data_IF_588996748349
#
_entry.id   IF_588996748349
#
_cell.length_a   1.000
_cell.length_b   1.000
_cell.length_c   1.000
_cell.angle_alpha   90.00
_cell.angle_beta   90.00
_cell.angle_gamma   90.00
#
_symmetry.space_group_name_H-M   'P 1'
#
loop_
_entity.id
_entity.type
_entity.pdbx_description
1 polymer ?
#
# COMPACT_ATOMS: atom_id res chain seq x y z
N UNK A 1 -56.97 40.71 19.03
CA UNK A 1 -57.38 41.22 18.57
C UNK A 1 -57.54 40.63 16.97
N UNK A 2 -58.68 41.14 16.07
CA UNK A 2 -59.05 41.18 14.97
C UNK A 2 -58.51 40.07 13.77
N UNK A 3 -59.29 38.89 13.55
CA UNK A 3 -59.04 38.26 12.27
C UNK A 3 -59.52 39.05 11.07
N UNK A 4 -58.51 39.64 10.32
CA UNK A 4 -58.50 39.63 8.60
C UNK A 4 -58.31 38.35 7.81
N UNK A 5 -59.17 38.32 6.61
CA UNK A 5 -58.67 37.53 5.56
C UNK A 5 -58.29 38.43 4.33
N UNK A 6 -57.18 37.34 4.05
CA UNK A 6 -56.56 38.03 2.66
C UNK A 6 -56.58 36.85 1.89
N UNK A 7 -57.51 37.10 0.48
CA UNK A 7 -58.20 36.40 -0.23
C UNK A 7 -56.61 37.11 -1.73
N UNK A 8 -56.00 35.74 -2.02
CA UNK A 8 -54.91 36.19 -3.53
C UNK A 8 -55.66 35.10 -4.54
N UNK A 9 -55.91 35.52 -5.27
CA UNK A 9 -56.25 35.31 -6.94
C UNK A 9 -55.34 33.91 -7.23
N UNK A 10 -55.83 33.12 -8.19
CA UNK A 10 -55.05 31.80 -8.46
C UNK A 10 -55.14 32.30 -10.24
N UNK A 11 -53.94 32.58 -10.72
CA UNK A 11 -53.66 32.55 -11.93
C UNK A 11 -53.05 31.36 -12.71
N UNK A 12 -54.39 30.98 -13.36
CA UNK A 12 -53.88 29.33 -13.89
C UNK A 12 -53.53 29.31 -15.35
N UNK A 13 -52.02 29.64 -15.63
CA UNK A 13 -51.46 29.51 -17.49
C UNK A 13 -51.84 27.51 -17.58
N UNK A 14 -52.55 27.46 -18.68
CA UNK A 14 -52.52 26.47 -19.59
C UNK A 14 -51.72 26.56 -20.66
N UNK A 15 -50.63 25.82 -20.41
CA UNK A 15 -49.94 25.42 -22.08
C UNK A 15 -49.72 24.06 -22.12
N UNK A 16 -49.49 23.61 -23.36
CA UNK A 16 -50.14 22.55 -24.12
C UNK A 16 -49.22 21.33 -24.09
N UNK A 17 -49.83 20.18 -24.00
CA UNK A 17 -49.15 18.82 -24.32
C UNK A 17 -48.65 18.61 -25.73
N UNK A 18 -47.06 18.72 -26.26
CA UNK A 18 -47.15 17.66 -27.03
C UNK A 18 -46.09 17.01 -26.74
N UNK A 19 -47.02 15.75 -26.71
CA UNK A 19 -46.14 13.96 -26.77
C UNK A 19 -45.43 13.83 -27.67
N UNK A 20 -44.13 13.74 -27.45
CA UNK A 20 -43.33 12.43 -28.36
C UNK A 20 -42.29 12.37 -27.52
N UNK A 21 -42.33 10.28 -26.67
CA UNK A 21 -41.24 9.92 -26.45
C UNK A 21 -40.56 9.84 -25.49
N UNK A 22 -40.90 9.88 -23.97
CA UNK A 22 -40.54 9.34 -23.01
C UNK A 22 -39.90 7.82 -22.95
N UNK A 23 -39.08 7.73 -24.15
CA UNK A 23 -37.56 6.52 -24.09
C UNK A 23 -37.10 7.17 -22.45
N UNK A 24 -37.14 6.18 -21.80
CA UNK A 24 -36.59 6.52 -20.40
C UNK A 24 -34.84 6.35 -21.43
N UNK A 25 -34.05 7.44 -20.96
CA UNK A 25 -33.04 8.04 -21.57
C UNK A 25 -32.30 7.26 -20.48
N UNK A 26 -31.75 5.66 -20.71
CA UNK A 26 -30.63 4.81 -19.88
C UNK A 26 -29.62 6.46 -20.01
N UNK A 27 -29.18 6.28 -18.49
CA UNK A 27 -28.26 7.06 -18.12
C UNK A 27 -26.66 6.43 -19.21
N UNK A 28 -26.37 6.39 -19.75
CA UNK A 28 -25.17 5.73 -20.56
C UNK A 28 -24.54 6.69 -19.44
N UNK A 29 -23.77 5.79 -18.58
CA UNK A 29 -22.24 6.44 -17.53
C UNK A 29 -21.57 6.84 -19.08
N UNK A 30 -21.18 7.81 -19.15
CA UNK A 30 -20.08 8.44 -19.90
C UNK A 30 -18.42 7.61 -20.27
N UNK A 31 -18.91 6.31 -19.88
CA UNK A 31 -17.32 5.67 -19.52
C UNK A 31 -16.61 5.97 -18.06
N UNK A 32 -16.96 6.92 -17.34
CA UNK A 32 -15.78 7.53 -16.53
C UNK A 32 -16.52 7.67 -15.13
N UNK A 33 -16.24 6.71 -14.59
CA UNK A 33 -16.08 6.49 -12.77
C UNK A 33 -15.60 7.05 -11.75
N UNK A 34 -16.26 7.75 -10.90
CA UNK A 34 -15.17 8.10 -9.67
C UNK A 34 -15.41 7.67 -8.67
N UNK A 35 -14.19 7.99 -7.75
CA UNK A 35 -14.16 6.65 -6.57
C UNK A 35 -15.26 6.93 -5.90
N UNK A 36 -16.35 7.66 -5.79
CA UNK A 36 -17.34 7.87 -4.98
C UNK A 36 -18.24 7.11 -6.00
N UNK A 37 -18.75 6.92 -7.37
CA UNK A 37 -19.22 6.23 -7.72
C UNK A 37 -19.23 4.82 -7.98
N UNK A 38 -17.97 4.37 -7.70
CA UNK A 38 -17.06 3.13 -7.19
C UNK A 38 -17.26 2.31 -5.91
N UNK A 39 -18.30 3.14 -5.18
CA UNK A 39 -17.90 3.03 -4.16
C UNK A 39 -18.32 1.08 -3.34
N UNK A 40 -18.27 0.41 -2.55
CA UNK A 40 -18.50 -0.88 -2.75
C UNK A 40 -18.30 -1.84 -4.03
N UNK A 41 -17.80 -1.49 -4.86
CA UNK A 41 -17.60 -1.79 -6.23
C UNK A 41 -15.56 -1.88 -6.55
N UNK A 42 -15.18 -1.67 -5.69
CA UNK A 42 -13.47 -2.17 -5.64
C UNK A 42 -12.62 -2.48 -4.73
N UNK A 43 -12.02 -3.54 -4.29
CA UNK A 43 -10.84 -3.60 -3.09
C UNK A 43 -9.56 -2.84 -3.28
N UNK A 44 -8.96 -2.46 -1.85
CA UNK A 44 -7.72 -2.16 -1.55
C UNK A 44 -7.18 -2.74 -0.71
N UNK A 45 -5.82 -2.94 -0.87
CA UNK A 45 -5.10 -3.62 -0.06
C UNK A 45 -4.34 -2.54 0.40
N UNK A 46 -3.91 -2.49 1.82
CA UNK A 46 -2.26 -1.43 2.53
C UNK A 46 -3.80 -0.52 3.40
N UNK A 47 -2.61 0.32 3.40
CA UNK A 47 -4.19 1.43 4.56
C UNK A 47 -4.25 2.83 3.75
N UNK A 48 -4.98 2.36 2.78
CA UNK A 48 -5.25 3.09 1.50
C UNK A 48 -6.83 4.25 2.44
N UNK A 49 -7.02 5.56 2.21
CA UNK A 49 -7.74 6.43 2.71
C UNK A 49 -8.13 7.34 1.32
N UNK A 50 -9.59 7.29 1.44
CA UNK A 50 -10.32 8.48 0.28
C UNK A 50 -10.84 9.97 0.75
N UNK A 51 -10.42 10.49 0.00
CA UNK A 51 -9.89 11.88 0.07
C UNK A 51 -10.84 12.64 -0.72
N UNK A 52 -11.19 13.89 -0.43
CA UNK A 52 -11.25 14.45 -2.02
C UNK A 52 -11.09 14.66 -3.01
N UNK A 53 -9.64 14.87 -3.48
CA UNK A 53 -8.95 14.49 -4.55
C UNK A 53 -9.07 13.62 -4.89
N UNK A 54 -9.46 12.01 -4.40
CA UNK A 54 -9.62 10.68 -4.54
C UNK A 54 -8.97 9.70 -3.67
N UNK A 55 -8.83 8.69 -3.74
CA UNK A 55 -8.40 7.55 -3.59
C UNK A 55 -7.12 7.45 -3.40
N UNK A 56 -6.33 7.77 -1.64
CA UNK A 56 -5.05 7.51 -1.70
C UNK A 56 -3.90 6.73 -1.75
N UNK A 57 -3.26 6.39 -2.58
CA UNK A 57 -2.25 5.19 -2.73
C UNK A 57 -0.99 5.54 -2.05
N UNK A 58 -0.65 5.19 -0.77
CA UNK A 58 0.29 6.49 -0.28
C UNK A 58 1.71 5.22 -0.18
N UNK A 59 1.72 4.00 0.40
CA UNK A 59 2.65 3.39 0.84
C UNK A 59 2.97 2.56 -0.13
N UNK A 60 3.95 1.99 0.05
CA UNK A 60 4.48 0.44 -0.63
C UNK A 60 3.71 -0.62 -0.70
N UNK A 61 2.95 -0.83 -2.41
CA UNK A 61 1.82 -1.86 -2.52
C UNK A 61 0.73 -1.67 -2.12
N UNK A 62 0.22 -0.35 -1.62
CA UNK A 62 -1.05 0.38 -1.49
C UNK A 62 -1.47 -0.29 -3.08
N UNK A 63 -2.79 -0.99 -2.94
CA UNK A 63 -3.69 -1.51 -4.45
C UNK A 63 -4.91 -0.60 -4.36
N UNK A 64 -5.22 -1.15 -5.55
CA UNK A 64 -6.70 -0.46 -6.09
C UNK A 64 -6.53 -1.80 -7.27
N UNK A 65 -8.18 -2.53 -7.16
CA UNK A 65 -8.12 -3.81 -7.78
C UNK A 65 -10.07 -3.56 -8.25
N UNK A 66 -10.78 -3.76 -9.17
CA UNK A 66 -11.89 -3.59 -9.65
C UNK A 66 -11.97 -4.73 -10.58
N UNK A 67 -13.03 -5.08 -11.07
CA UNK A 67 -13.44 -6.12 -12.10
C UNK A 67 -14.61 -5.62 -12.91
N UNK A 68 -15.02 -5.32 -14.28
CA UNK A 68 -15.68 -4.58 -15.11
C UNK A 68 -15.72 -5.24 -16.34
N UNK A 69 -16.74 -5.35 -17.06
CA UNK A 69 -17.44 -6.16 -18.27
C UNK A 69 -17.08 -5.11 -19.28
N UNK A 70 -16.17 -5.03 -19.79
CA UNK A 70 -15.45 -3.88 -21.04
C UNK A 70 -14.41 -4.37 -22.32
N UNK A 71 -14.85 -2.82 -22.76
CA UNK A 71 -13.61 -3.87 -24.45
C UNK A 71 -13.27 -2.44 -24.51
N UNK A 72 -12.34 -2.78 -25.30
CA UNK A 72 -11.27 -1.23 -25.71
C UNK A 72 -10.47 -0.75 -24.74
N UNK A 73 -10.35 0.21 -24.63
CA UNK A 73 -9.30 0.89 -23.48
C UNK A 73 -9.94 1.28 -22.51
N UNK A 74 -8.75 1.02 -21.38
CA UNK A 74 -8.99 1.25 -19.73
C UNK A 74 -7.74 2.18 -19.66
N UNK A 75 -8.60 3.43 -18.95
CA UNK A 75 -7.56 4.15 -18.38
C UNK A 75 -7.89 4.97 -16.98
N UNK A 76 -7.28 5.15 -16.14
CA UNK A 76 -7.50 5.84 -14.60
C UNK A 76 -6.76 7.69 -14.57
N UNK A 77 -7.46 8.10 -13.78
CA UNK A 77 -7.17 9.58 -14.02
C UNK A 77 -6.46 9.46 -12.19
N UNK A 78 -5.27 9.80 -12.35
CA UNK A 78 -3.82 10.27 -11.19
C UNK A 78 -3.83 11.73 -11.19
N UNK A 79 -3.84 11.96 -9.49
CA UNK A 79 -3.40 13.32 -9.61
C UNK A 79 -1.93 12.61 -8.30
N UNK A 80 -0.47 13.31 -8.73
CA UNK A 80 0.11 12.84 -8.09
C UNK A 80 1.11 14.35 -7.75
N UNK A 81 1.11 14.37 -6.00
CA UNK A 81 1.54 15.35 -5.15
C UNK A 81 2.42 15.58 -4.86
N UNK A 82 3.27 16.70 -4.85
CA UNK A 82 5.05 16.51 -4.26
C UNK A 82 5.02 16.71 -2.92
N UNK A 83 5.73 15.67 -2.15
CA UNK A 83 5.51 16.41 -0.32
C UNK A 83 6.65 17.63 -0.21
N UNK A 84 6.77 18.27 0.48
CA UNK A 84 7.48 19.58 0.73
C UNK A 84 8.57 19.13 0.93
N UNK A 85 9.04 18.18 2.21
CA UNK A 85 10.01 17.32 2.42
C UNK A 85 11.23 17.35 1.50
N UNK A 86 10.52 16.40 0.51
CA UNK A 86 11.58 16.03 -0.64
C UNK A 86 11.53 16.84 -1.34
N UNK A 87 11.06 18.31 -1.59
CA UNK A 87 12.09 19.40 -2.75
C UNK A 87 12.83 19.89 -2.23
N UNK A 88 13.73 19.63 -1.18
CA UNK A 88 14.98 19.77 -0.15
C UNK A 88 15.92 18.92 -0.48
N UNK A 89 15.54 17.94 -1.34
CA UNK A 89 16.23 16.19 -1.15
C UNK A 89 16.70 16.32 -2.46
N UNK A 90 18.16 17.34 -2.38
CA UNK A 90 19.12 16.93 -3.59
C UNK A 90 19.19 17.22 -4.92
N UNK A 91 19.84 18.26 -5.49
CA UNK A 91 20.35 18.16 -7.21
C UNK A 91 20.31 16.49 -7.72
N UNK A 92 19.70 16.65 -8.02
CA UNK A 92 19.74 15.24 -9.38
C UNK A 92 20.20 15.32 -10.45
N UNK A 93 21.42 14.60 -11.19
CA UNK A 93 21.52 15.08 -12.55
C UNK A 93 20.52 14.52 -13.68
N UNK A 94 19.50 13.45 -13.00
CA UNK A 94 18.27 12.54 -14.03
C UNK A 94 17.12 13.46 -13.63
N UNK A 95 17.56 14.42 -13.45
CA UNK A 95 16.32 15.52 -13.37
C UNK A 95 14.73 15.02 -11.94
N UNK A 96 15.34 14.31 -10.82
CA UNK A 96 14.40 13.72 -10.26
C UNK A 96 13.81 15.28 -9.45
N UNK A 97 12.02 14.80 -9.60
CA UNK A 97 11.24 15.61 -8.87
C UNK A 97 10.83 14.88 -7.68
N UNK A 98 10.88 15.57 -6.64
CA UNK A 98 9.99 15.00 -5.24
C UNK A 98 7.87 14.21 -5.56
N UNK A 99 8.13 13.70 -5.98
CA UNK A 99 6.97 13.40 -6.92
C UNK A 99 6.97 12.75 -8.40
N UNK A 100 8.00 11.48 -8.02
CA UNK A 100 8.37 10.29 -8.66
C UNK A 100 8.04 8.85 -8.44
N UNK A 101 6.28 8.23 -8.52
CA UNK A 101 5.47 7.43 -7.68
C UNK A 101 5.85 6.33 -9.06
N UNK A 102 6.31 4.99 -8.51
CA UNK A 102 6.14 3.98 -9.70
C UNK A 102 4.98 2.90 -9.10
N UNK A 103 4.43 2.14 -10.25
CA UNK A 103 3.26 1.62 -10.09
C UNK A 103 3.55 0.24 -11.22
N UNK A 104 2.97 -0.92 -10.53
CA UNK A 104 3.04 -1.96 -11.30
C UNK A 104 1.21 -2.52 -12.17
N UNK A 105 0.70 -2.44 -12.98
CA UNK A 105 -0.50 -2.85 -13.70
C UNK A 105 -0.70 -4.65 -13.42
N UNK A 106 -1.59 -4.92 -12.84
CA UNK A 106 -2.04 -6.60 -13.25
C UNK A 106 -3.27 -6.28 -14.32
N UNK A 107 -3.84 -7.19 -15.15
CA UNK A 107 -4.63 -7.31 -16.10
C UNK A 107 -5.19 -9.07 -16.07
N UNK A 108 -6.42 -9.26 -15.45
CA UNK A 108 -6.57 -10.96 -15.71
C UNK A 108 -5.59 -11.73 -14.62
N UNK A 109 -4.65 -11.27 -13.99
CA UNK A 109 -3.50 -11.64 -12.98
C UNK A 109 -2.33 -11.23 -14.01
N UNK A 110 -2.46 -11.26 -14.74
CA UNK A 110 -0.94 -10.86 -15.30
C UNK A 110 -0.14 -9.41 -15.47
N UNK A 111 1.10 -9.57 -14.97
CA UNK A 111 1.67 -8.94 -14.58
C UNK A 111 2.12 -7.85 -15.74
N UNK A 112 1.80 -6.35 -15.68
CA UNK A 112 3.06 -5.70 -16.89
C UNK A 112 4.15 -5.62 -16.48
N UNK A 113 5.03 -5.83 -18.03
CA UNK A 113 6.16 -5.63 -18.22
C UNK A 113 6.70 -3.94 -17.88
N UNK A 114 5.98 -3.20 -18.16
CA UNK A 114 6.47 -1.73 -17.83
C UNK A 114 5.70 -1.17 -16.58
N UNK A 115 6.68 -0.68 -15.74
CA UNK A 115 6.50 0.16 -14.63
C UNK A 115 6.55 1.82 -14.97
N UNK A 116 5.14 2.11 -14.60
CA UNK A 116 4.65 3.12 -14.55
C UNK A 116 4.98 4.07 -13.80
N UNK A 117 5.82 5.16 -14.42
CA UNK A 117 6.08 6.46 -13.42
C UNK A 117 5.25 7.23 -13.39
N UNK A 118 4.48 7.78 -12.80
CA UNK A 118 3.38 9.07 -12.51
C UNK A 118 4.55 10.08 -11.61
N UNK A 119 4.27 11.40 -12.74
CA UNK A 119 4.90 12.27 -11.80
C UNK A 119 3.97 13.38 -11.62
N UNK A 120 5.04 14.39 -10.99
CA UNK A 120 3.85 15.51 -10.60
C UNK A 120 2.57 16.53 -11.26
N UNK A 121 1.66 16.15 -10.96
CA UNK A 121 0.60 16.70 -11.70
C UNK A 121 -0.60 15.78 -11.75
N UNK A 122 -1.24 15.88 -12.90
CA UNK A 122 -2.86 15.46 -13.15
C UNK A 122 -2.55 14.39 -14.76
N UNK A 123 -2.84 13.41 -14.76
CA UNK A 123 -2.45 12.47 -15.79
C UNK A 123 -3.16 11.23 -15.94
N UNK A 124 -3.61 10.93 -17.33
CA UNK A 124 -4.20 10.23 -18.05
C UNK A 124 -3.65 8.56 -17.97
N UNK A 125 -3.45 7.89 -16.99
CA UNK A 125 -2.68 6.23 -16.87
C UNK A 125 -3.32 5.73 -17.77
N UNK A 126 -2.98 5.15 -18.59
CA UNK A 126 -3.80 4.03 -19.42
C UNK A 126 -2.73 2.70 -18.91
N UNK A 127 -4.10 1.74 -18.73
CA UNK A 127 -3.92 0.19 -18.22
C UNK A 127 -3.68 -0.64 -19.71
N UNK A 128 -4.40 -0.21 -20.56
CA UNK A 128 -4.46 -1.14 -21.71
C UNK A 128 -5.59 -0.35 -22.97
N UNK A 129 -4.77 -0.24 -23.93
CA UNK A 129 -5.63 0.34 -25.14
C UNK A 129 -6.68 -0.91 -25.82
N UNK A 130 -6.32 -1.79 -25.69
CA UNK A 130 -7.31 -2.51 -26.59
C UNK A 130 -7.65 -3.88 -25.91
N UNK A 131 -8.70 -4.29 -25.04
CA UNK A 131 -8.87 -5.15 -24.58
C UNK A 131 -9.69 -5.93 -25.27
N UNK A 132 -10.03 -7.39 -25.21
CA UNK A 132 -11.36 -7.88 -25.54
C UNK A 132 -12.36 -7.72 -24.99
N UNK A 133 -13.47 -7.58 -25.68
CA UNK A 133 -15.09 -7.67 -24.77
C UNK A 133 -14.74 -8.90 -23.86
N UNK A 134 -15.14 -8.25 -23.05
CA UNK A 134 -15.84 -9.73 -21.53
C UNK A 134 -15.60 -8.82 -20.08
N UNK A 135 -15.59 -9.68 -19.52
CA UNK A 135 -15.17 -10.17 -17.92
C UNK A 135 -13.72 -9.83 -17.89
N UNK A 136 -13.49 -8.26 -16.88
CA UNK A 136 -12.01 -8.58 -16.85
C UNK A 136 -11.63 -8.15 -15.36
N UNK A 137 -10.26 -8.54 -14.86
CA UNK A 137 -9.99 -7.48 -13.52
C UNK A 137 -8.74 -6.90 -14.09
N UNK A 138 -8.30 -6.11 -13.32
CA UNK A 138 -7.66 -4.77 -12.91
C UNK A 138 -7.24 -4.30 -11.70
N UNK A 139 -5.78 -4.48 -11.76
CA UNK A 139 -5.06 -3.78 -10.44
C UNK A 139 -3.98 -3.41 -10.56
N UNK A 140 -4.16 -1.84 -9.58
CA UNK A 140 -2.95 -1.12 -9.90
C UNK A 140 -2.50 -1.20 -8.19
N UNK A 141 -1.17 -1.22 -8.42
CA UNK A 141 -0.12 -1.81 -7.34
C UNK A 141 1.21 -0.50 -7.15
N UNK A 142 1.46 0.29 -5.94
CA UNK A 142 2.46 0.97 -6.00
C UNK A 142 3.61 0.36 -5.79
N UNK A 143 4.50 0.51 -6.54
CA UNK A 143 6.12 -0.04 -5.97
C UNK A 143 6.80 1.36 -5.14
N UNK A 144 6.50 2.25 -5.17
CA UNK A 144 7.68 3.03 -4.33
C UNK A 144 7.14 3.61 -2.63
N UNK A 145 7.49 3.62 -2.43
CA UNK A 145 7.51 4.50 -0.46
C UNK A 145 6.62 5.79 -0.78
N UNK A 146 6.43 5.98 0.59
CA UNK A 146 5.29 7.05 0.51
C UNK A 146 6.27 8.54 0.82
N UNK A 147 7.30 8.45 0.54
CA UNK A 147 8.17 9.73 0.65
C UNK A 147 8.24 10.37 -0.87
N UNK A 148 8.05 9.62 -1.80
CA UNK A 148 8.41 9.74 -3.12
C UNK A 148 7.15 10.63 -3.37
N UNK A 149 6.16 11.08 -3.08
CA UNK A 149 4.85 11.37 -3.53
C UNK A 149 3.21 10.84 -3.20
N UNK A 150 2.41 12.18 -2.86
CA UNK A 150 1.39 11.51 -2.68
C UNK A 150 0.13 11.52 -4.12
N UNK A 151 -0.14 9.67 -4.08
CA UNK A 151 -0.86 9.67 -5.47
C UNK A 151 -2.42 9.52 -5.18
N UNK A 152 -2.74 10.57 -5.53
CA UNK A 152 -4.28 9.84 -5.57
C UNK A 152 -5.00 9.36 -6.61
N UNK A 153 -6.09 8.54 -6.82
CA UNK A 153 -6.99 7.90 -7.77
C UNK A 153 -8.50 8.36 -7.75
N UNK A 154 -8.29 9.47 -9.08
CA UNK A 154 -9.31 10.11 -8.78
C UNK A 154 -10.79 9.50 -9.66
N UNK A 155 -10.65 9.13 -11.01
CA UNK A 155 -11.50 7.90 -11.38
C UNK A 155 -10.71 6.85 -12.14
N UNK A 156 -11.85 6.11 -13.03
CA UNK A 156 -11.43 4.74 -13.73
C UNK A 156 -12.38 5.35 -14.88
N UNK A 157 -11.76 5.14 -16.50
CA UNK A 157 -12.31 5.22 -17.43
C UNK A 157 -12.57 4.00 -18.58
N UNK A 158 -13.57 3.28 -18.41
CA UNK A 158 -13.49 2.28 -19.87
C UNK A 158 -15.13 2.11 -20.30
N UNK A 159 -15.16 1.75 -21.72
CA UNK A 159 -16.65 1.35 -22.04
C UNK A 159 -17.06 0.19 -21.67
N UNK A 160 -17.61 0.13 -20.87
CA UNK A 160 -18.66 -1.08 -20.11
C UNK A 160 -19.34 -0.72 -18.81
N UNK A 161 -19.32 -1.82 -18.26
CA UNK A 161 -19.99 -1.87 -16.69
C UNK A 161 -19.26 -2.55 -16.08
N UNK A 162 -19.31 -1.86 -14.27
CA UNK A 162 -18.66 -2.58 -13.03
C UNK A 162 -19.41 -3.60 -12.57
N UNK A 163 -17.94 -5.00 -12.53
CA UNK A 163 -18.78 -6.03 -11.95
C UNK A 163 -18.81 -5.96 -10.23
N UNK A 164 -19.33 -7.12 -10.12
CA UNK A 164 -18.56 -7.16 -8.59
C UNK A 164 -17.75 -7.22 -7.72
N UNK A 165 -17.17 -6.32 -6.86
CA UNK A 165 -16.06 -5.76 -6.04
C UNK A 165 -15.53 -7.25 -5.83
N UNK A 166 -14.12 -7.59 -6.43
CA UNK A 166 -13.11 -8.42 -5.75
C UNK A 166 -13.26 -9.12 -4.53
N UNK A 167 -13.16 -10.45 -4.66
CA UNK A 167 -13.57 -11.09 -3.29
C UNK A 167 -12.41 -10.82 -2.64
N UNK A 168 -12.54 -10.58 -1.10
CA UNK A 168 -11.42 -10.73 -0.16
C UNK A 168 -10.99 -12.11 0.14
N UNK A 169 -9.95 -12.40 0.23
CA UNK A 169 -8.92 -13.72 0.76
C UNK A 169 -9.60 -14.30 1.80
N UNK A 170 -9.40 -15.15 2.00
CA UNK A 170 -9.44 -15.74 3.48
C UNK A 170 -8.46 -16.07 4.35
N UNK A 171 -7.08 -15.89 4.00
CA UNK A 171 -5.82 -15.10 4.75
C UNK A 171 -5.42 -14.17 4.40
N UNK A 172 -5.52 -13.33 5.87
CA UNK A 172 -4.83 -11.79 5.75
C UNK A 172 -3.58 -11.37 6.68
N UNK A 173 -2.75 -10.65 6.10
CA UNK A 173 -0.92 -10.41 6.52
C UNK A 173 -1.00 -9.29 6.89
N UNK A 174 -0.41 -9.01 8.12
CA UNK A 174 0.16 -7.73 7.82
C UNK A 174 1.39 -7.44 8.22
N UNK A 175 2.31 -6.91 7.04
CA UNK A 175 3.48 -6.73 7.48
C UNK A 175 4.25 -5.75 7.85
N UNK A 176 4.96 -5.70 8.95
CA UNK A 176 5.84 -4.34 9.91
C UNK A 176 7.14 -4.55 9.32
N UNK A 177 7.89 -3.54 8.68
CA UNK A 177 9.09 -3.88 7.99
C UNK A 177 9.87 -2.21 7.52
N UNK A 178 11.06 -3.00 7.56
CA UNK A 178 12.22 -1.63 6.34
C UNK A 178 12.16 -1.71 5.30
N UNK A 179 13.16 -0.99 4.92
CA UNK A 179 13.77 -0.76 3.82
C UNK A 179 13.90 -2.36 2.56
N UNK A 180 13.71 -3.14 3.38
CA UNK A 180 13.87 -4.86 2.76
C UNK A 180 12.28 -4.95 2.28
N UNK A 181 11.00 -4.87 3.77
CA UNK A 181 9.85 -4.69 3.47
C UNK A 181 9.60 -4.21 2.01
N UNK A 182 10.14 -2.99 1.64
CA UNK A 182 9.49 -2.02 0.94
C UNK A 182 10.36 -2.41 -0.41
N UNK A 183 11.25 -3.15 -0.74
CA UNK A 183 12.61 -3.66 -1.78
C UNK A 183 12.80 -2.71 -1.90
N UNK A 184 13.23 -1.64 -1.36
CA UNK A 184 14.82 -0.72 -1.42
C UNK A 184 15.52 -1.39 -2.07
N UNK A 185 16.33 -0.83 -3.54
CA UNK A 185 17.56 -1.24 -3.83
C UNK A 185 17.14 -2.04 -4.26
N UNK A 186 15.88 -3.30 -4.73
CA UNK A 186 15.60 -4.62 -5.01
C UNK A 186 15.62 -4.72 -6.96
N UNK A 187 15.91 -3.78 -7.27
CA UNK A 187 16.43 -3.15 -9.03
C UNK A 187 17.67 -2.48 -9.20
N UNK A 188 18.36 -3.55 -9.76
CA UNK A 188 20.08 -3.39 -10.17
C UNK A 188 19.57 -2.84 -12.01
N UNK A 189 19.40 -1.69 -12.21
CA UNK A 189 19.32 -0.63 -13.25
C UNK A 189 20.63 -0.09 -14.02
N UNK A 190 21.25 -0.88 -14.83
CA UNK A 190 22.64 -0.14 -15.68
C UNK A 190 22.15 1.02 -15.98
N UNK A 191 21.08 1.23 -16.68
CA UNK A 191 20.97 2.27 -17.27
C UNK A 191 20.83 3.92 -16.27
N UNK A 192 20.20 3.84 -14.79
CA UNK A 192 20.55 4.48 -13.89
C UNK A 192 21.30 4.54 -13.11
N UNK A 193 22.57 4.31 -13.62
CA UNK A 193 23.61 4.05 -12.39
C UNK A 193 23.70 5.53 -11.92
N UNK A 194 23.59 6.74 -12.52
CA UNK A 194 24.01 8.04 -11.92
C UNK A 194 22.70 8.76 -11.49
N UNK A 195 21.96 7.69 -10.95
CA UNK A 195 20.84 8.24 -10.03
C UNK A 195 21.17 7.72 -8.60
N UNK A 196 20.97 8.36 -7.08
CA UNK A 196 21.10 8.40 -6.37
C UNK A 196 20.31 7.27 -5.65
N UNK A 197 20.99 6.77 -4.38
CA UNK A 197 21.21 5.87 -3.60
C UNK A 197 19.45 5.13 -3.29
N UNK A 198 18.87 6.21 -3.18
CA UNK A 198 17.28 5.93 -2.58
C UNK A 198 16.46 6.61 -3.73
N UNK A 199 16.81 7.00 -5.09
CA UNK A 199 16.13 7.24 -6.16
C UNK A 199 14.96 5.81 -6.45
N UNK A 200 13.63 6.50 -6.57
CA UNK A 200 12.26 5.08 -6.66
C UNK A 200 12.83 4.18 -7.22
N UNK A 201 13.13 4.59 -8.51
CA UNK A 201 14.10 3.47 -9.88
C UNK A 201 14.16 2.24 -9.36
N UNK A 202 15.18 2.45 -8.35
CA UNK A 202 15.82 1.14 -8.02
C UNK A 202 14.59 0.26 -6.81
N UNK A 203 13.78 0.55 -6.82
CA UNK A 203 12.55 -0.18 -5.75
C UNK A 203 11.27 -0.33 -6.07
N UNK A 204 11.07 -1.58 -6.39
CA UNK A 204 9.84 -2.31 -6.84
C UNK A 204 9.04 -3.27 -5.96
N UNK A 205 8.10 -2.66 -4.54
CA UNK A 205 8.07 -3.32 -3.74
C UNK A 205 6.83 -4.47 -3.87
N UNK A 206 6.72 -4.45 -5.59
CA UNK A 206 6.00 -5.85 -6.22
C UNK A 206 7.05 -7.02 -6.18
N UNK A 207 8.08 -7.00 -5.71
CA UNK A 207 9.40 -7.41 -5.78
C UNK A 207 10.19 -7.41 -4.59
N UNK A 208 9.17 -7.28 -3.26
CA UNK A 208 9.76 -7.57 -2.04
C UNK A 208 8.82 -8.44 -1.52
N UNK A 209 10.24 -9.12 -0.23
CA UNK A 209 9.43 -10.24 -0.18
C UNK A 209 7.83 -10.65 0.62
N UNK A 210 7.63 -9.47 0.97
CA UNK A 210 6.62 -9.45 1.70
C UNK A 210 5.08 -9.33 0.85
N UNK A 211 5.00 -8.69 -0.29
CA UNK A 211 4.11 -8.37 -1.31
C UNK A 211 3.96 -10.07 -2.35
N UNK A 212 5.91 -10.67 -2.29
CA UNK A 212 5.61 -11.94 -2.98
C UNK A 212 5.05 -13.04 -2.50
N UNK A 213 5.07 -12.75 -0.65
CA UNK A 213 4.92 -13.97 0.28
C UNK A 213 3.28 -14.15 -0.22
N UNK A 214 2.87 -13.13 0.60
CA UNK A 214 1.10 -12.84 0.14
C UNK A 214 0.63 -13.08 -0.83
N UNK A 215 0.82 -13.15 -2.53
CA UNK A 215 0.86 -13.82 -3.23
C UNK A 215 1.03 -14.95 -3.45
N UNK A 216 1.72 -15.52 -3.00
CA UNK A 216 1.98 -16.75 -2.91
C UNK A 216 1.29 -17.72 -1.81
N UNK A 217 0.46 -16.90 -1.12
CA UNK A 217 -0.22 -17.70 -0.59
C UNK A 217 -1.74 -17.19 -0.84
N UNK A 218 -1.82 -16.56 -1.88
CA UNK A 218 -3.29 -16.05 -2.01
C UNK A 218 -3.64 -15.12 -1.15
N UNK A 219 -3.32 -14.48 0.18
CA UNK A 219 -3.45 -13.71 1.66
C UNK A 219 -3.84 -12.37 0.45
N UNK A 220 -4.98 -11.63 1.37
CA UNK A 220 -4.98 -10.25 1.52
C UNK A 220 -3.84 -9.32 2.25
N UNK A 221 -3.21 -8.73 2.03
CA UNK A 221 -2.22 -7.81 2.78
C UNK A 221 -2.18 -6.29 3.20
N UNK A 222 -1.47 -6.08 4.28
CA UNK A 222 -1.00 -4.50 4.88
C UNK A 222 0.42 -4.77 4.38
N UNK A 223 0.98 -3.48 3.90
CA UNK A 223 2.64 -3.44 4.73
C UNK A 223 2.90 -2.34 5.17
N UNK A 224 2.90 -2.33 6.33
CA UNK A 224 3.56 -0.82 6.97
C UNK A 224 5.04 -0.93 7.08
N UNK A 225 5.63 -0.38 6.27
CA UNK A 225 7.39 -0.79 6.08
C UNK A 225 7.84 1.14 5.75
N UNK A 226 9.14 1.08 5.84
CA UNK A 226 9.46 2.38 5.65
C UNK A 226 11.41 2.59 5.55
N UNK A 227 11.97 2.51 4.63
CA UNK A 227 13.24 2.64 4.59
C UNK A 227 13.97 3.45 5.43
N UNK A 228 14.73 2.82 6.23
CA UNK A 228 15.76 3.62 7.69
C UNK A 228 15.14 3.21 8.62
N UNK A 229 13.60 2.79 8.74
CA UNK A 229 12.94 2.77 9.90
C UNK A 229 13.57 1.65 10.89
N UNK A 230 13.66 2.10 12.18
CA UNK A 230 13.92 1.21 13.18
C UNK A 230 12.38 1.02 14.25
N UNK A 231 12.59 0.19 15.50
CA UNK A 231 11.63 -0.13 16.29
C UNK A 231 12.21 1.28 17.44
N UNK A 232 13.76 1.47 17.64
CA UNK A 232 14.37 1.95 18.86
C UNK A 232 14.87 3.63 17.97
N UNK A 233 15.41 3.21 17.26
CA UNK A 233 16.22 3.99 16.19
C UNK A 233 16.78 3.68 15.09
N UNK A 234 16.43 4.80 13.77
CA UNK A 234 16.76 4.31 12.76
C UNK A 234 17.46 5.89 11.73
N UNK A 235 17.40 5.53 10.68
CA UNK A 235 17.64 6.60 9.76
C UNK A 235 16.76 8.11 9.80
N UNK A 236 15.45 7.90 10.71
CA UNK A 236 14.55 9.02 10.59
C UNK A 236 14.57 9.97 12.06
N UNK A 237 13.66 10.81 12.32
CA UNK A 237 13.34 11.56 13.53
C UNK A 237 11.89 10.54 14.65
N UNK A 238 11.79 9.76 13.43
CA UNK A 238 10.58 8.82 14.14
C UNK A 238 11.23 7.33 14.28
N UNK A 239 10.12 6.73 14.93
CA UNK A 239 10.15 5.08 15.29
C UNK A 239 9.14 4.22 14.48
N UNK A 240 8.90 3.17 14.30
CA UNK A 240 7.82 2.15 13.52
C UNK A 240 7.05 2.20 14.80
N UNK A 241 7.36 1.91 16.56
CA UNK A 241 6.64 2.11 17.30
C UNK A 241 5.57 3.71 17.46
N UNK A 242 6.40 4.32 17.12
CA UNK A 242 5.93 5.77 17.19
C UNK A 242 4.11 5.91 15.94
N UNK A 243 4.79 5.49 14.89
CA UNK A 243 3.82 5.07 13.93
C UNK A 243 3.13 3.99 13.41
N UNK A 244 3.44 2.99 13.83
CA UNK A 244 2.85 1.62 13.64
C UNK A 244 0.94 1.83 13.54
N UNK A 245 0.24 3.06 14.88
CA UNK A 245 -0.72 2.70 14.72
C UNK A 245 -1.16 4.33 13.77
N UNK A 246 -0.64 4.99 13.34
CA UNK A 246 -0.91 6.47 12.62
C UNK A 246 -0.39 6.23 11.29
N UNK A 247 0.14 5.16 10.74
CA UNK A 247 0.97 4.92 9.11
C UNK A 247 -0.22 4.76 8.56
N UNK A 248 -0.37 5.31 7.47
CA UNK A 248 0.51 6.18 6.97
C UNK A 248 0.46 7.86 7.27
N UNK A 249 1.81 8.02 8.13
CA UNK A 249 1.66 9.27 9.12
C UNK A 249 1.34 10.85 8.26
N UNK A 250 1.17 10.37 7.16
CA UNK A 250 1.90 11.82 5.97
C UNK A 250 0.61 12.86 5.84
N UNK A 251 -0.30 12.36 5.21
CA UNK A 251 -1.34 13.37 4.93
C UNK A 251 -2.44 13.58 6.63
N UNK A 252 -2.50 12.95 7.40
CA UNK A 252 -3.35 13.32 8.88
C UNK A 252 -2.19 12.65 10.31
N UNK A 253 -1.69 13.62 10.76
CA UNK A 253 -0.93 13.18 12.05
C UNK A 253 -1.79 12.71 13.21
N UNK A 254 -2.71 13.05 12.96
CA UNK A 254 -3.54 12.54 14.16
C UNK A 254 -4.44 11.24 13.42
N UNK A 255 -4.52 10.88 12.31
CA UNK A 255 -5.26 9.55 12.05
C UNK A 255 -4.84 8.55 12.76
N UNK A 256 -5.89 7.60 13.28
CA UNK A 256 -5.64 6.06 13.74
C UNK A 256 -6.31 5.26 12.58
N UNK A 257 -5.14 4.36 12.41
CA UNK A 257 -5.59 3.47 11.23
C UNK A 257 -6.11 2.59 11.99
N UNK A 258 -7.86 2.08 11.67
CA UNK A 258 -8.79 1.11 12.30
C UNK A 258 -8.78 0.19 11.53
N UNK A 259 -8.72 -1.04 11.40
CA UNK A 259 -8.54 -2.07 10.69
C UNK A 259 -10.42 -2.62 10.65
N UNK A 260 -10.84 -2.69 9.48
CA UNK A 260 -12.15 -3.13 9.60
C UNK A 260 -11.93 -4.74 9.56
N UNK A 261 -10.58 -5.10 9.08
CA UNK A 261 -10.78 -6.78 9.63
C UNK A 261 -9.06 -6.85 9.89
N UNK A 262 -9.24 -7.92 11.10
CA UNK A 262 -7.73 -8.23 12.03
C UNK A 262 -7.13 -9.34 10.92
N UNK A 263 -5.98 -9.11 10.94
CA UNK A 263 -4.74 -9.80 10.33
C UNK A 263 -4.60 -11.32 10.79
N UNK A 264 -5.00 -12.55 10.43
CA UNK A 264 -4.43 -13.56 10.73
C UNK A 264 -3.02 -14.07 11.34
N UNK A 265 -2.05 -13.41 10.58
CA UNK A 265 -0.82 -13.68 10.88
C UNK A 265 -0.43 -12.29 10.90
N UNK A 266 0.87 -11.29 11.88
CA UNK A 266 1.81 -10.15 11.56
C UNK A 266 2.80 -10.63 11.21
N UNK A 267 3.88 -10.57 10.50
CA UNK A 267 4.82 -10.65 10.17
C UNK A 267 6.06 -9.39 10.36
N UNK A 268 6.27 -9.78 11.08
CA UNK A 268 7.87 -8.05 11.56
C UNK A 268 8.92 -8.80 11.66
N UNK A 269 9.77 -7.92 10.51
CA UNK A 269 10.90 -7.95 9.87
C UNK A 269 11.87 -6.31 9.84
N UNK A 270 12.27 -6.47 11.49
CA UNK A 270 12.86 -5.62 11.57
C UNK A 270 14.18 -5.52 12.87
N UNK A 271 14.41 -3.98 13.22
CA UNK A 271 15.91 -3.85 14.06
C UNK A 271 17.19 -4.43 13.27
N UNK A 272 17.10 -4.29 12.08
CA UNK A 272 18.20 -3.94 11.16
C UNK A 272 19.52 -2.67 11.43
N UNK A 273 17.93 -1.72 11.39
CA UNK A 273 18.76 -0.52 11.66
C UNK A 273 18.69 -0.29 13.00
N UNK A 274 18.25 -0.50 13.69
CA UNK A 274 18.66 -0.58 15.00
C UNK A 274 19.93 -0.92 15.25
N UNK A 275 20.01 -1.79 15.00
CA UNK A 275 21.45 -2.45 15.36
C UNK A 275 22.83 -1.43 14.63
N UNK A 276 22.10 -1.03 13.43
CA UNK A 276 23.24 -0.02 12.84
C UNK A 276 23.65 1.39 13.76
N UNK A 277 22.01 1.38 14.51
CA UNK A 277 22.13 2.87 15.07
C UNK A 277 22.36 3.43 16.06
N UNK A 278 22.45 2.35 17.21
CA UNK A 278 22.08 1.80 18.61
C UNK A 278 23.36 2.51 19.48
N UNK A 279 24.76 2.89 18.81
CA UNK A 279 25.22 3.46 19.69
C UNK A 279 25.64 4.80 19.47
N UNK A 280 25.53 5.39 18.73
CA UNK A 280 25.06 6.85 18.25
C UNK A 280 24.05 7.36 18.54
N UNK A 281 22.63 6.56 18.85
CA UNK A 281 21.58 7.02 19.22
C UNK A 281 21.85 6.87 21.21
N UNK A 282 22.93 6.47 21.56
CA UNK A 282 23.24 6.46 23.36
C UNK A 282 22.36 5.00 23.87
N UNK A 283 21.85 4.37 23.16
CA UNK A 283 20.88 3.38 23.42
C UNK A 283 22.16 1.97 24.02
N UNK A 284 21.38 0.79 24.41
CA UNK A 284 22.28 -0.42 24.78
C UNK A 284 21.56 -1.48 23.75
N UNK A 285 21.97 -2.81 23.60
CA UNK A 285 21.54 -3.91 23.40
C UNK A 285 20.00 -4.14 23.73
N UNK A 286 20.11 -3.59 25.12
CA UNK A 286 18.41 -4.34 25.73
C UNK A 286 17.52 -3.05 25.64
N UNK A 287 17.70 -2.01 25.22
CA UNK A 287 16.59 -1.11 24.65
C UNK A 287 16.17 -1.67 23.05
N UNK A 288 17.02 -1.78 22.94
CA UNK A 288 16.76 -2.69 21.12
C UNK A 288 15.60 -3.60 20.92
N UNK A 289 16.25 -4.47 22.15
CA UNK A 289 15.38 -5.84 22.06
C UNK A 289 13.86 -5.47 23.13
N UNK A 290 14.14 -4.47 23.51
CA UNK A 290 13.08 -4.12 24.96
C UNK A 290 11.45 -3.74 23.58
N UNK A 291 12.26 -2.51 22.78
CA UNK A 291 11.74 -2.11 21.93
C UNK A 291 10.81 -2.56 20.77
N UNK A 292 11.76 -4.05 20.44
CA UNK A 292 10.81 -5.13 19.09
C UNK A 292 10.08 -5.61 19.67
N UNK A 293 10.23 -5.98 21.67
CA UNK A 293 9.49 -6.73 22.24
C UNK A 293 7.64 -5.90 22.56
N UNK A 294 7.79 -4.40 22.67
CA UNK A 294 7.05 -3.26 22.56
C UNK A 294 6.00 -3.60 21.07
N UNK A 295 6.83 -3.57 20.01
CA UNK A 295 6.37 -3.58 18.66
C UNK A 295 5.28 -4.88 18.35
N UNK A 296 5.95 -5.92 18.85
CA UNK A 296 5.14 -7.49 19.06
C UNK A 296 3.78 -7.42 19.74
N UNK A 297 3.74 -6.57 21.03
CA UNK A 297 2.90 -6.76 21.87
C UNK A 297 1.62 -5.69 20.80
N UNK A 298 1.96 -4.61 20.25
CA UNK A 298 1.32 -3.52 19.93
C UNK A 298 0.55 -4.08 18.76
N UNK A 299 1.48 -5.06 17.70
CA UNK A 299 0.65 -5.74 16.82
C UNK A 299 -0.31 -6.92 17.36
N UNK A 300 0.20 -7.60 18.39
CA UNK A 300 -1.21 -8.25 18.95
C UNK A 300 -2.20 -7.85 19.84
N UNK A 301 -2.24 -6.73 20.23
CA UNK A 301 -3.06 -5.75 20.74
C UNK A 301 -4.28 -5.29 19.69
N UNK A 302 -3.22 -5.14 18.63
CA UNK A 302 -3.88 -4.62 17.21
C UNK A 302 -4.72 -5.82 16.67
N UNK A 303 -4.19 -7.01 16.19
CA UNK A 303 -4.98 -8.09 16.17
C UNK A 303 -4.51 -8.75 17.29
N UNK A 304 -5.94 -9.40 17.65
CA UNK A 304 -5.69 -10.33 19.02
C UNK A 304 -5.52 -11.73 18.59
N UNK A 305 -5.77 -12.24 17.65
CA UNK A 305 -5.91 -13.49 17.23
C UNK A 305 -4.82 -13.95 16.00
N UNK A 306 -3.88 -13.13 15.66
CA UNK A 306 -2.89 -13.46 14.96
C UNK A 306 -1.72 -13.90 15.80
N UNK A 307 -1.40 -14.73 14.70
CA UNK A 307 -0.17 -15.33 15.11
C UNK A 307 0.96 -14.49 14.61
N UNK A 308 2.15 -14.13 15.64
CA UNK A 308 3.45 -12.96 15.35
C UNK A 308 4.57 -13.46 14.89
N UNK A 309 4.83 -13.48 13.94
CA UNK A 309 6.30 -13.91 13.25
C UNK A 309 7.21 -13.24 13.22
N UNK A 310 7.98 -13.14 13.64
CA UNK A 310 9.36 -11.73 14.09
C UNK A 310 10.62 -12.62 13.55
N UNK A 311 11.34 -11.68 12.39
CA UNK A 311 12.74 -11.59 12.20
C UNK A 311 13.93 -10.63 12.11
N UNK A 312 14.43 -10.86 12.91
CA UNK A 312 14.70 -9.41 13.96
C UNK A 312 16.02 -9.32 13.61
N UNK A 313 16.80 -9.42 12.54
CA UNK A 313 17.82 -9.30 11.43
C UNK A 313 19.26 -9.14 12.36
N UNK A 314 19.54 -8.83 13.85
CA UNK A 314 20.38 -8.42 14.73
C UNK A 314 20.15 -8.95 15.59
N UNK A 315 20.95 -9.49 16.23
CA UNK A 315 21.03 -10.05 17.69
C UNK A 315 20.37 -11.04 18.13
N UNK A 316 19.71 -12.95 16.94
CA UNK A 316 18.85 -13.17 16.93
C UNK A 316 18.32 -14.02 17.79
N UNK A 317 19.82 -14.64 18.73
CA UNK A 317 19.53 -15.02 19.57
C UNK A 317 19.64 -14.84 20.77
N UNK A 318 19.78 -13.72 21.32
CA UNK A 318 19.28 -12.47 22.55
C UNK A 318 17.96 -12.19 22.12
N UNK A 319 17.91 -12.35 21.20
CA UNK A 319 16.04 -11.46 21.03
C UNK A 319 15.03 -12.86 21.09
N UNK A 320 15.32 -13.96 20.35
CA UNK A 320 14.49 -14.84 20.33
C UNK A 320 14.34 -15.38 21.74
N UNK A 321 15.71 -15.73 22.66
CA UNK A 321 15.42 -15.95 24.11
C UNK A 321 14.65 -14.81 25.17
N UNK A 322 14.53 -13.80 24.50
CA UNK A 322 13.77 -12.50 25.10
C UNK A 322 12.55 -12.87 24.88
N UNK A 323 11.96 -13.18 23.58
CA UNK A 323 10.76 -12.95 22.88
C UNK A 323 10.30 -14.51 23.04
N UNK A 324 10.74 -15.63 23.95
CA UNK A 324 9.78 -16.33 23.73
C UNK A 324 9.79 -16.24 25.47
N UNK A 325 10.65 -15.91 25.99
CA UNK A 325 10.66 -15.32 27.64
C UNK A 325 9.46 -14.81 28.23
N UNK A 326 9.04 -13.45 27.18
CA UNK A 326 7.84 -12.32 27.23
C UNK A 326 6.40 -13.61 27.17
N UNK A 327 6.44 -14.23 25.69
CA UNK A 327 5.55 -14.10 24.95
C UNK A 327 5.26 -15.53 25.39
N UNK A 328 6.34 -16.63 25.71
CA UNK A 328 6.15 -18.57 25.95
C UNK A 328 6.32 -18.78 24.61
N UNK A 329 6.54 -18.17 23.36
CA UNK A 329 6.75 -18.81 22.01
C UNK A 329 5.70 -19.47 21.09
N UNK A 330 5.87 -20.48 20.71
CA UNK A 330 5.37 -20.77 19.53
C UNK A 330 3.80 -21.74 20.43
N UNK A 331 3.40 -21.99 21.15
CA UNK A 331 2.89 -22.55 21.83
C UNK A 331 1.29 -21.40 22.34
N UNK A 332 1.87 -20.05 22.07
CA UNK A 332 1.30 -19.50 22.34
C UNK A 332 1.36 -18.09 20.80
N UNK A 333 1.74 -18.54 20.10
CA UNK A 333 1.22 -18.03 18.54
C UNK A 333 2.32 -16.78 18.20
N UNK A 334 3.53 -17.27 18.73
CA UNK A 334 4.75 -15.93 18.68
C UNK A 334 6.02 -16.77 17.99
N UNK A 335 6.57 -16.29 17.16
CA UNK A 335 7.16 -17.35 15.83
C UNK A 335 8.47 -16.48 15.47
N UNK A 336 9.65 -17.06 15.97
CA UNK A 336 10.54 -16.90 15.05
C UNK A 336 11.03 -16.98 13.71
N UNK A 337 11.26 -16.10 12.42
CA UNK A 337 12.16 -16.76 11.55
C UNK A 337 13.22 -16.09 10.60
N UNK A 338 13.76 -16.65 10.37
CA UNK A 338 15.32 -16.21 9.31
C UNK A 338 15.07 -16.08 7.92
N UNK A 339 14.89 -15.19 7.84
CA UNK A 339 14.67 -14.63 6.47
C UNK A 339 16.15 -14.72 5.37
N UNK A 340 16.14 -15.28 4.37
CA UNK A 340 17.50 -16.06 4.10
C UNK A 340 17.72 -14.89 2.71
N UNK A 341 18.93 -13.51 2.70
CA UNK A 341 18.41 -12.68 2.09
C UNK A 341 19.76 -12.74 1.28
N UNK A 342 20.16 -12.39 0.07
CA UNK A 342 21.70 -11.72 -0.32
C UNK A 342 21.93 -10.32 0.14
N UNK A 343 22.95 -9.79 -0.33
CA UNK A 343 23.27 -8.32 -0.76
C UNK A 343 23.71 -7.50 -1.86
N UNK A 344 23.71 -7.87 -3.07
CA UNK A 344 23.59 -7.94 -4.47
C UNK A 344 22.82 -6.63 -5.17
N UNK A 345 21.95 -6.44 -4.51
CA UNK A 345 21.23 -5.23 -4.64
C UNK A 345 21.68 -3.64 -4.66
N UNK A 346 21.06 -2.29 -4.61
CA UNK A 346 21.72 -1.21 -4.42
C UNK A 346 21.77 -0.80 -2.67
N UNK A 347 23.02 -0.31 -2.71
CA UNK A 347 23.87 0.26 -1.61
C UNK A 347 23.35 -0.81 -0.32
N UNK A 348 23.13 -2.18 -0.60
CA UNK A 348 24.29 -3.60 -0.04
C UNK A 348 22.55 -4.28 0.70
N UNK A 349 21.32 -3.26 -0.61
CA UNK A 349 20.26 -4.39 0.47
C UNK A 349 19.82 -5.28 -0.88
N UNK A 350 18.96 -6.62 -0.45
CA UNK A 350 19.21 -7.44 -0.90
C UNK A 350 18.48 -7.25 -2.69
N UNK A 351 18.74 -8.03 -3.68
CA UNK A 351 18.35 -7.48 -4.90
C UNK A 351 16.94 -8.49 -5.30
N UNK A 352 16.06 -8.50 -6.09
CA UNK A 352 15.38 -9.48 -7.01
C UNK A 352 15.52 -11.09 -6.09
N UNK A 353 16.87 -12.18 -6.61
CA UNK A 353 16.77 -13.37 -6.02
C UNK A 353 16.78 -13.21 -4.55
N UNK A 354 17.41 -11.99 -3.94
CA UNK A 354 17.78 -12.36 -2.31
C UNK A 354 16.17 -11.96 -1.87
N UNK A 355 15.11 -11.27 -2.53
CA UNK A 355 14.52 -10.91 -1.84
C UNK A 355 13.05 -12.35 -2.24
N UNK A 356 13.43 -12.91 -3.19
CA UNK A 356 12.52 -14.42 -3.83
C UNK A 356 13.19 -15.55 -2.49
N UNK A 357 14.31 -15.65 -2.63
CA UNK A 357 14.72 -16.38 -1.37
C UNK A 357 13.80 -16.59 0.09
N UNK A 358 14.00 -14.89 0.26
CA UNK A 358 13.20 -15.01 1.42
C UNK A 358 11.46 -14.68 1.52
N UNK A 359 11.21 -14.49 0.36
CA UNK A 359 9.81 -15.26 -0.09
C UNK A 359 9.32 -16.06 0.51
N UNK A 360 10.31 -17.39 -0.32
CA UNK A 360 9.69 -18.61 -0.49
C UNK A 360 9.91 -19.09 0.77
N UNK A 361 11.08 -18.87 1.66
CA UNK A 361 11.35 -19.43 3.10
C UNK A 361 9.92 -18.94 4.21
N UNK A 362 9.41 -17.56 3.95
CA UNK A 362 8.90 -17.59 4.31
C UNK A 362 7.49 -17.74 4.72
N UNK A 363 6.74 -18.04 3.25
CA UNK A 363 6.26 -18.59 2.55
C UNK A 363 5.67 -19.88 3.00
N UNK A 364 7.02 -20.55 2.99
CA UNK A 364 6.90 -22.09 3.80
C UNK A 364 6.65 -22.48 4.85
N UNK A 365 7.29 -21.17 6.07
CA UNK A 365 7.24 -21.37 7.36
C UNK A 365 5.22 -20.71 7.55
N UNK A 366 4.97 -19.98 7.34
CA UNK A 366 3.62 -19.44 7.10
C UNK A 366 2.87 -20.90 6.68
N UNK A 367 2.94 -21.73 5.91
CA UNK A 367 1.90 -22.83 5.31
C UNK A 367 2.61 -23.81 6.86
N UNK A 368 3.77 -24.03 7.09
CA UNK A 368 3.90 -25.05 8.37
C UNK A 368 3.20 -24.57 9.70
N UNK A 369 3.03 -23.52 10.21
CA UNK A 369 2.17 -22.70 10.85
C UNK A 369 0.70 -22.79 10.49
N UNK A 370 0.07 -22.57 9.68
CA UNK A 370 -0.96 -22.62 9.29
C UNK A 370 -1.95 -24.22 9.18
N UNK A 371 -1.04 -24.99 8.84
CA UNK A 371 -1.75 -26.22 8.79
C UNK A 371 -1.98 -27.06 10.22
#
# INVERSE_FOLDING_TARGET
>A
MKRIRLITLLLTVCLLVCSCGNTEAENKNDGVYTMTEMEGKYKTQGRTILYEEGLALLSTADSFEFNANCEGKVSMNLLCEALTFTEELREDPEGYTAADCYFTAYIDGERSETRYNIKKGRAEFVLCEDIAKGEHNFRLVRQSEWEHGRVFLESVCFDGELSEKPEDKELYIEFIGDSIATGFGNIPEEEHESAWGGHPVWQDGTQAFAYMSAEALDADYSIVAIEGIGASCGYWDFTMNEIYENYPRVLEKDYIYKPERTADIVVIELLSNDGANWRDAGLTIHDILDKGIELARMAKEKHPDAKIVFSPGVFPKQFEEKYREEFGGEENGFYIVDLPMNTSGKSGHPDVEGQTMASEALTNFIKEITE
#
